data_IF_804248868186
#
_entry.id   IF_804248868186
#
_cell.length_a   1.000
_cell.length_b   1.000
_cell.length_c   1.000
_cell.angle_alpha   90.00
_cell.angle_beta   90.00
_cell.angle_gamma   90.00
#
_symmetry.space_group_name_H-M   'P 1'
#
loop_
_entity.id
_entity.type
_entity.pdbx_description
1 polymer ?
#
# COMPACT_ATOMS: atom_id res chain seq x y z
N UNK A 1 -11.21 -25.25 39.48
CA UNK A 1 -10.39 -25.41 39.26
C UNK A 1 -9.73 -24.91 37.77
N UNK A 2 -8.97 -24.38 37.59
CA UNK A 2 -8.42 -23.07 36.57
C UNK A 2 -8.03 -24.23 35.54
N UNK A 3 -8.84 -24.42 34.21
CA UNK A 3 -8.31 -24.59 33.47
C UNK A 3 -7.55 -23.79 32.16
N UNK A 4 -6.18 -23.73 32.64
CA UNK A 4 -5.12 -22.36 31.61
C UNK A 4 -4.44 -23.58 30.85
N UNK A 5 -5.84 -24.05 29.56
CA UNK A 5 -5.70 -24.20 28.54
C UNK A 5 -4.55 -23.58 28.16
N UNK A 6 -3.52 -24.30 27.67
CA UNK A 6 -2.12 -23.81 26.76
C UNK A 6 -3.00 -23.18 25.49
N UNK A 7 -3.53 -21.89 25.43
CA UNK A 7 -4.73 -21.37 24.28
C UNK A 7 -3.01 -20.85 23.31
N UNK A 8 -3.14 -21.89 21.86
CA UNK A 8 -2.03 -22.30 21.16
C UNK A 8 -1.90 -20.94 20.35
N UNK A 9 -0.62 -19.95 20.60
CA UNK A 9 -0.88 -18.46 19.83
C UNK A 9 -0.74 -18.43 19.27
N UNK A 10 -0.71 -17.99 17.42
CA UNK A 10 -0.25 -18.22 16.21
C UNK A 10 0.05 -16.58 16.05
N UNK A 11 1.65 -16.21 14.81
CA UNK A 11 1.90 -15.21 14.30
C UNK A 11 1.00 -15.33 12.90
N UNK A 12 0.22 -14.31 13.50
CA UNK A 12 -0.66 -13.59 12.00
C UNK A 12 0.11 -13.21 10.56
N UNK A 13 -0.13 -13.49 9.63
CA UNK A 13 0.48 -13.13 8.50
C UNK A 13 0.70 -11.61 8.69
N UNK A 14 1.61 -10.71 8.80
CA UNK A 14 1.75 -9.50 8.54
C UNK A 14 2.53 -8.96 7.34
N UNK A 15 1.86 -7.93 6.84
CA UNK A 15 3.20 -7.05 5.85
C UNK A 15 3.66 -5.68 6.45
N UNK A 16 4.86 -4.71 6.06
CA UNK A 16 5.09 -3.28 6.97
C UNK A 16 5.76 -2.72 5.35
N UNK A 17 5.30 -1.34 5.76
CA UNK A 17 5.88 -0.76 4.87
C UNK A 17 6.41 0.46 4.89
N UNK A 18 6.96 1.33 4.37
CA UNK A 18 7.35 2.84 5.06
C UNK A 18 7.17 3.45 4.59
N UNK A 19 7.15 5.18 4.76
CA UNK A 19 6.64 6.15 4.28
C UNK A 19 8.48 7.04 5.02
N UNK A 20 8.48 8.48 4.60
CA UNK A 20 9.51 9.39 5.11
C UNK A 20 9.73 9.42 6.57
N UNK A 21 8.23 9.22 7.21
CA UNK A 21 7.89 9.54 9.10
C UNK A 21 7.17 8.49 9.60
N UNK A 22 6.38 7.62 8.59
CA UNK A 22 5.60 6.85 9.11
C UNK A 22 5.88 5.52 8.74
N UNK A 23 5.49 4.42 10.00
CA UNK A 23 5.71 3.11 9.38
C UNK A 23 4.03 2.57 8.76
N UNK A 24 3.97 1.71 8.21
CA UNK A 24 2.62 1.16 8.01
C UNK A 24 2.97 -0.91 8.42
N UNK A 25 2.10 -0.83 9.41
CA UNK A 25 2.13 -2.52 9.98
C UNK A 25 0.64 -2.61 9.52
N UNK A 26 0.48 -3.65 8.68
CA UNK A 26 -0.89 -4.72 8.42
C UNK A 26 -0.86 -5.52 8.69
N UNK A 27 -1.80 -6.63 9.63
CA UNK A 27 -2.02 -7.45 10.14
C UNK A 27 -3.36 -8.36 9.28
N UNK A 28 -3.10 -8.89 8.87
CA UNK A 28 -4.16 -10.14 8.26
C UNK A 28 -4.97 -11.20 8.78
N UNK A 29 -6.13 -10.59 9.38
CA UNK A 29 -6.59 -11.18 10.59
C UNK A 29 -8.00 -10.57 10.16
N UNK A 30 -9.02 -11.13 9.44
CA UNK A 30 -10.50 -11.40 9.33
C UNK A 30 -11.38 -11.43 10.72
N UNK A 31 -12.40 -10.88 11.24
CA UNK A 31 -13.23 -11.03 11.62
C UNK A 31 -12.62 -10.76 13.31
N UNK A 32 -12.05 -9.62 13.45
CA UNK A 32 -11.31 -9.62 14.43
C UNK A 32 -12.24 -9.35 15.68
N UNK A 33 -12.14 -9.97 16.82
CA UNK A 33 -13.16 -9.45 17.91
C UNK A 33 -12.93 -8.57 18.50
N UNK A 34 -13.04 -7.11 18.24
CA UNK A 34 -12.59 -6.26 19.30
C UNK A 34 -12.44 -5.96 20.72
N UNK A 35 -13.29 -6.40 21.61
CA UNK A 35 -13.33 -7.14 22.89
C UNK A 35 -12.32 -7.60 23.60
N UNK A 36 -11.66 -8.62 22.36
CA UNK A 36 -10.05 -9.34 23.05
C UNK A 36 -8.72 -9.01 22.48
N UNK A 37 -8.86 -7.74 22.02
CA UNK A 37 -8.03 -6.87 21.42
C UNK A 37 -7.09 -6.17 22.09
N UNK A 38 -5.99 -6.29 22.50
CA UNK A 38 -5.29 -5.76 23.30
C UNK A 38 -3.68 -4.96 22.08
N UNK A 39 -3.33 -3.85 22.56
CA UNK A 39 -2.63 -3.16 22.00
C UNK A 39 -2.21 -2.64 22.70
N UNK A 40 -0.32 -2.45 22.45
CA UNK A 40 0.48 -1.84 23.56
C UNK A 40 1.53 -1.38 22.44
N UNK A 41 2.10 -0.19 22.49
CA UNK A 41 2.92 0.59 21.93
C UNK A 41 4.14 1.07 22.56
N UNK A 42 5.07 1.06 23.21
CA UNK A 42 6.19 1.29 23.70
C UNK A 42 7.13 2.06 22.18
N UNK A 43 7.83 2.86 23.24
CA UNK A 43 9.11 3.51 21.87
C UNK A 43 9.76 2.51 21.38
N UNK A 44 10.16 1.73 21.77
CA UNK A 44 11.28 0.30 21.05
C UNK A 44 10.30 -0.86 20.51
N UNK A 45 9.13 -0.93 21.03
CA UNK A 45 8.68 -2.43 21.11
C UNK A 45 6.70 -1.98 20.89
N UNK A 46 6.30 -3.56 19.83
CA UNK A 46 5.39 -3.75 19.19
C UNK A 46 4.45 -5.17 20.12
N UNK A 47 3.39 -4.43 20.53
CA UNK A 47 3.09 -5.55 20.88
C UNK A 47 1.15 -5.88 20.82
N UNK A 48 0.58 -6.30 20.06
CA UNK A 48 -0.63 -7.30 19.85
C UNK A 48 -1.30 -8.41 19.87
N UNK A 49 -1.95 -8.33 20.22
CA UNK A 49 -3.11 -9.69 20.70
C UNK A 49 -4.13 -9.29 20.55
N UNK A 50 -4.60 -10.28 19.68
CA UNK A 50 -6.29 -10.64 18.98
C UNK A 50 -6.54 -11.66 19.25
N UNK A 51 -7.89 -11.89 19.09
CA UNK A 51 -8.85 -12.79 18.51
C UNK A 51 -9.67 -12.92 17.45
N UNK A 52 -9.54 -13.86 16.29
CA UNK A 52 -10.20 -13.98 15.43
C UNK A 52 -10.24 -14.83 14.18
N UNK A 53 -10.78 -14.96 12.90
CA UNK A 53 -11.01 -15.27 11.96
C UNK A 53 -11.77 -16.74 12.27
N UNK A 54 -12.67 -17.15 11.44
CA UNK A 54 -13.64 -18.51 11.00
C UNK A 54 -13.57 -19.25 12.53
N UNK A 55 -11.87 -19.35 12.82
CA UNK A 55 -12.07 -20.81 13.80
C UNK A 55 -11.19 -20.05 15.08
N UNK A 56 -11.80 -18.66 15.37
CA UNK A 56 -11.34 -18.08 16.57
C UNK A 56 -10.01 -18.40 17.37
N UNK A 57 -9.25 -18.55 16.39
CA UNK A 57 -7.76 -18.32 16.37
C UNK A 57 -7.02 -17.11 17.52
N UNK A 58 -6.26 -17.27 18.39
CA UNK A 58 -5.50 -16.31 19.26
C UNK A 58 -4.14 -16.04 18.44
N UNK A 59 -4.10 -14.65 18.28
CA UNK A 59 -3.00 -14.09 17.33
C UNK A 59 -2.27 -13.72 18.18
N UNK A 60 -0.70 -13.41 18.11
CA UNK A 60 -0.01 -12.57 19.46
C UNK A 60 0.94 -11.98 18.47
N UNK A 61 1.47 -10.92 18.46
CA UNK A 61 2.85 -10.26 18.15
C UNK A 61 3.46 -9.61 19.22
N UNK A 62 4.85 -10.15 19.32
CA UNK A 62 5.50 -9.50 20.54
C UNK A 62 6.67 -9.12 19.96
N UNK A 63 7.45 -7.65 19.60
CA UNK A 63 8.77 -7.72 18.87
C UNK A 63 9.14 -6.05 18.90
N UNK A 64 10.54 -6.25 18.99
CA UNK A 64 10.93 -4.84 19.02
C UNK A 64 11.16 -4.30 17.71
N UNK A 65 11.15 -3.13 17.78
CA UNK A 65 11.45 -2.01 16.11
C UNK A 65 12.74 -1.82 16.39
N UNK A 66 12.95 -1.97 15.02
CA UNK A 66 14.58 -1.35 15.01
C UNK A 66 14.95 0.13 14.98
N UNK A 67 13.95 0.93 14.97
CA UNK A 67 14.20 2.29 16.21
C UNK A 67 13.29 2.63 16.56
N UNK A 68 13.36 3.39 17.29
CA UNK A 68 12.23 3.75 18.58
C UNK A 68 11.04 4.99 17.15
N UNK A 69 9.84 4.90 18.09
CA UNK A 69 9.04 5.36 17.27
C UNK A 69 7.92 5.98 18.16
N UNK A 70 6.96 6.80 17.48
CA UNK A 70 6.28 7.47 18.82
C UNK A 70 4.70 6.55 18.81
N UNK A 71 4.53 5.94 20.05
CA UNK A 71 3.64 5.05 20.49
C UNK A 71 2.49 6.19 20.57
N UNK A 72 2.28 7.46 20.73
CA UNK A 72 1.49 8.30 21.32
C UNK A 72 0.73 8.24 19.53
N UNK A 73 1.36 8.67 18.30
CA UNK A 73 0.71 8.87 17.32
C UNK A 73 0.14 7.76 16.46
N UNK A 74 0.36 6.62 17.48
CA UNK A 74 -0.64 5.47 16.37
C UNK A 74 -2.02 5.68 16.29
N UNK A 75 -1.91 5.28 14.97
CA UNK A 75 -3.07 5.41 13.90
C UNK A 75 -3.77 4.26 13.61
N UNK A 76 -4.72 3.91 14.16
CA UNK A 76 -5.43 2.56 13.61
C UNK A 76 -6.50 2.49 12.81
N UNK A 77 -6.13 2.01 11.68
CA UNK A 77 -7.21 1.41 10.28
C UNK A 77 -7.82 0.13 10.03
N UNK A 78 -8.85 -0.73 11.10
CA UNK A 78 -9.46 -1.42 10.91
C UNK A 78 -9.84 -1.65 9.55
N UNK A 79 -9.77 -3.00 8.90
CA UNK A 79 -10.55 -3.21 7.59
C UNK A 79 -11.13 -4.07 8.01
N UNK A 80 -12.65 -4.87 7.12
CA UNK A 80 -13.05 -6.66 7.31
C UNK A 80 -12.41 -7.53 7.39
N UNK A 81 -11.29 -7.15 6.50
CA UNK A 81 -10.42 -8.71 6.56
C UNK A 81 -8.95 -8.44 7.03
N UNK A 82 -8.10 -6.74 7.27
CA UNK A 82 -6.75 -6.88 7.85
C UNK A 82 -6.92 -5.25 8.72
N UNK A 83 -5.99 -5.26 9.57
CA UNK A 83 -5.90 -4.28 10.44
C UNK A 83 -4.37 -3.88 10.52
N UNK A 84 -4.79 -2.24 9.74
CA UNK A 84 -3.77 -1.10 9.53
C UNK A 84 -3.15 -0.61 10.90
N UNK A 85 -1.46 -0.34 10.74
CA UNK A 85 -1.48 0.35 11.94
C UNK A 85 -0.52 1.57 11.48
N UNK A 86 -0.68 2.57 11.38
CA UNK A 86 0.36 3.48 11.30
C UNK A 86 1.49 4.35 12.60
N UNK A 87 2.21 3.81 12.12
CA UNK A 87 3.15 4.52 13.59
C UNK A 87 4.56 5.59 12.83
N UNK A 88 3.92 6.31 13.86
CA UNK A 88 4.98 7.43 13.61
C UNK A 88 6.11 7.37 13.84
N UNK A 89 7.58 7.76 12.90
CA UNK A 89 8.64 7.59 13.62
C UNK A 89 9.24 8.41 14.33
N UNK A 90 10.11 8.33 15.77
CA UNK A 90 10.37 9.55 16.49
C UNK A 90 11.18 10.45 15.81
N UNK A 91 12.30 10.34 15.61
CA UNK A 91 13.21 11.25 14.28
C UNK A 91 12.57 11.46 13.51
N UNK A 92 12.08 12.71 12.97
CA UNK A 92 11.88 12.98 11.73
C UNK A 92 13.34 13.04 11.07
N UNK A 93 12.92 12.83 9.66
CA UNK A 93 14.13 12.53 8.57
C UNK A 93 15.16 11.55 8.88
N UNK A 94 15.01 10.45 9.62
CA UNK A 94 15.64 9.47 9.47
C UNK A 94 15.89 8.69 8.08
N UNK A 95 16.58 8.18 7.66
CA UNK A 95 16.47 7.35 6.55
C UNK A 95 15.31 5.88 6.52
N UNK A 96 14.96 5.53 5.36
CA UNK A 96 14.72 4.41 5.44
C UNK A 96 14.88 3.42 5.93
N UNK A 97 14.36 2.69 7.10
CA UNK A 97 14.45 1.81 7.86
C UNK A 97 14.63 0.28 7.05
N UNK A 98 15.75 -0.51 7.19
CA UNK A 98 16.54 -1.81 6.21
C UNK A 98 15.34 -2.62 6.37
N UNK A 99 14.79 -2.67 7.71
CA UNK A 99 13.91 -3.65 8.03
C UNK A 99 13.05 -2.80 9.22
N UNK A 100 11.61 -3.82 9.81
CA UNK A 100 10.93 -3.36 10.91
C UNK A 100 11.93 -3.63 12.13
N UNK A 101 12.10 -5.05 12.52
CA UNK A 101 12.89 -5.70 13.43
C UNK A 101 14.26 -5.00 14.24
N UNK A 102 14.51 -4.62 15.37
CA UNK A 102 15.23 -4.64 15.73
C UNK A 102 16.77 -6.33 15.47
N UNK A 103 15.81 -7.47 15.42
CA UNK A 103 16.47 -8.81 15.09
C UNK A 103 17.19 -8.99 13.67
N UNK A 104 18.01 -9.59 13.47
CA UNK A 104 18.38 -9.70 12.20
C UNK A 104 17.85 -11.33 11.29
N UNK A 105 16.72 -11.63 12.59
CA UNK A 105 16.01 -12.72 12.41
C UNK A 105 14.90 -12.80 11.25
N UNK A 106 14.42 -13.32 9.91
CA UNK A 106 13.85 -12.85 9.01
C UNK A 106 12.40 -14.17 9.38
N UNK A 107 11.53 -13.60 10.08
CA UNK A 107 10.32 -13.71 10.74
C UNK A 107 9.65 -14.64 9.25
N UNK A 108 9.02 -15.86 9.53
CA UNK A 108 7.94 -16.13 8.52
C UNK A 108 7.02 -15.47 7.99
N UNK A 109 6.45 -14.91 9.25
CA UNK A 109 5.22 -14.11 9.32
C UNK A 109 4.88 -13.13 9.03
N UNK A 110 6.11 -11.89 8.60
CA UNK A 110 6.28 -10.92 8.41
C UNK A 110 6.99 -10.54 7.19
N UNK A 111 6.26 -10.05 5.73
CA UNK A 111 6.60 -9.57 4.77
C UNK A 111 6.26 -7.92 4.55
N UNK A 112 7.16 -7.70 3.34
CA UNK A 112 7.06 -6.49 2.82
C UNK A 112 5.89 -6.42 1.91
N UNK A 113 4.95 -5.22 2.34
CA UNK A 113 4.05 -4.93 1.91
C UNK A 113 4.44 -3.70 0.91
N UNK A 114 4.63 -4.55 -0.73
CA UNK A 114 4.47 -4.06 -1.88
C UNK A 114 3.78 -3.26 -2.42
N UNK A 115 2.39 -3.14 -2.41
CA UNK A 115 1.38 -2.51 -2.53
C UNK A 115 1.35 -1.39 -2.15
N UNK A 116 1.86 -1.28 -0.61
CA UNK A 116 1.88 0.22 -0.14
C UNK A 116 3.32 0.89 -0.25
N UNK A 117 4.15 0.20 -0.62
CA UNK A 117 5.80 0.46 -0.70
C UNK A 117 5.67 2.01 -2.08
N UNK A 118 6.07 3.18 -1.26
CA UNK A 118 6.42 4.01 -2.18
C UNK A 118 8.20 4.66 -2.12
N UNK A 119 8.22 4.15 -3.40
CA UNK A 119 9.57 4.92 -3.41
C UNK A 119 9.73 6.30 -2.98
N UNK A 120 11.03 6.73 -2.86
CA UNK A 120 11.45 8.02 -2.40
C UNK A 120 11.22 9.20 -3.56
N UNK A 121 11.02 9.06 -4.20
CA UNK A 121 10.68 9.85 -5.78
C UNK A 121 9.25 10.47 -6.08
N UNK A 122 8.27 9.11 -5.35
CA UNK A 122 6.70 9.68 -5.83
C UNK A 122 6.12 9.82 -4.73
N UNK A 123 6.90 11.21 -3.92
CA UNK A 123 6.46 11.70 -2.96
C UNK A 123 5.71 13.08 -3.15
N UNK A 124 5.94 13.60 -4.65
CA UNK A 124 5.65 14.86 -5.07
C UNK A 124 4.55 15.11 -6.43
N UNK A 125 3.33 13.97 -6.56
CA UNK A 125 2.51 14.34 -6.89
C UNK A 125 1.02 14.02 -6.12
N UNK A 126 1.28 14.47 -5.35
CA UNK A 126 -0.46 14.89 -5.07
C UNK A 126 -0.98 16.16 -6.62
N UNK A 127 -1.48 15.58 -7.32
CA UNK A 127 -2.49 15.46 -8.28
C UNK A 127 -3.38 16.08 -7.70
N UNK A 128 -3.34 17.37 -6.91
CA UNK A 128 -4.36 18.38 -6.93
C UNK A 128 -4.07 19.32 -7.78
N UNK A 129 -4.34 18.81 -9.33
CA UNK A 129 -4.81 19.82 -10.47
C UNK A 129 -5.40 18.70 -11.34
N UNK A 130 -6.92 19.25 -11.24
CA UNK A 130 -7.54 19.48 -12.07
C UNK A 130 -7.51 18.85 -13.43
N UNK A 131 -7.42 17.73 -13.99
CA UNK A 131 -7.24 16.87 -15.08
C UNK A 131 -7.96 17.79 -16.43
N UNK A 132 -8.93 18.19 -15.92
CA UNK A 132 -9.81 18.81 -16.91
C UNK A 132 -9.11 20.42 -17.39
N UNK A 133 -8.69 20.74 -16.72
CA UNK A 133 -7.60 22.40 -17.41
C UNK A 133 -6.22 22.44 -18.19
N UNK A 134 -5.54 21.08 -18.17
CA UNK A 134 -4.97 20.47 -18.89
C UNK A 134 -4.86 20.16 -19.46
N UNK A 135 -6.56 19.40 -20.27
CA UNK A 135 -7.11 18.84 -21.58
C UNK A 135 -7.50 19.74 -22.46
N UNK A 136 -7.54 21.60 -21.20
CA UNK A 136 -8.61 22.32 -22.31
C UNK A 136 -7.70 23.42 -23.00
N UNK A 137 -5.86 22.91 -22.35
CA UNK A 137 -5.13 24.23 -22.91
C UNK A 137 -4.35 23.39 -23.99
N UNK A 138 -4.48 22.19 -24.28
CA UNK A 138 -4.33 21.40 -25.23
C UNK A 138 -4.82 21.16 -26.66
N UNK A 139 -6.28 21.43 -26.54
CA UNK A 139 -7.36 21.77 -27.49
C UNK A 139 -7.46 22.65 -28.40
N UNK A 140 -6.72 23.97 -28.31
CA UNK A 140 -7.38 24.89 -28.29
C UNK A 140 -5.65 25.15 -29.66
N UNK A 141 -6.03 25.13 -30.85
CA UNK A 141 -5.62 26.04 -32.02
C UNK A 141 -5.38 25.29 -33.42
N UNK A 142 -6.12 25.32 -34.21
CA UNK A 142 -5.68 25.22 -35.43
C UNK A 142 -6.63 26.14 -36.75
N UNK A 143 -6.15 27.09 -37.13
CA UNK A 143 -7.83 28.18 -37.41
C UNK A 143 -7.98 27.67 -38.46
N UNK A 144 -8.83 27.26 -38.86
CA UNK A 144 -10.03 27.12 -40.66
C UNK A 144 -10.09 28.26 -41.05
N UNK A 145 -9.07 28.64 -42.17
CA UNK A 145 -9.21 29.94 -42.93
C UNK A 145 -8.48 29.37 -44.41
N UNK A 146 -9.81 29.23 -45.47
CA UNK A 146 -9.76 29.80 -46.73
C UNK A 146 -8.32 29.27 -47.33
N UNK A 147 -9.30 28.34 -48.35
CA UNK A 147 -9.20 28.42 -50.09
C UNK A 147 -8.41 27.91 -50.82
N UNK A 148 -9.12 27.40 -51.86
CA UNK A 148 -8.12 27.05 -53.53
C UNK A 148 -7.39 25.59 -53.45
N UNK A 149 -7.53 24.82 -54.26
CA UNK A 149 -7.96 25.09 -55.36
C UNK A 149 -8.38 23.02 -56.32
N UNK A 150 -9.89 23.29 -56.77
CA UNK A 150 -10.15 21.83 -57.29
C UNK A 150 -9.33 21.79 -59.13
N UNK A 151 -9.10 20.54 -59.32
CA UNK A 151 -9.58 19.87 -60.46
C UNK A 151 -9.68 18.15 -59.96
N UNK A 152 -11.06 17.95 -60.36
CA UNK A 152 -11.32 16.48 -61.60
C UNK A 152 -10.27 15.30 -61.02
N UNK A 153 -10.75 14.25 -60.73
CA UNK A 153 -11.95 13.57 -61.42
C UNK A 153 -11.27 11.66 -61.33
N UNK A 154 -12.83 10.96 -61.51
CA UNK A 154 -12.43 9.49 -61.66
C UNK A 154 -12.38 8.79 -60.61
N UNK A 155 -13.36 7.93 -60.50
CA UNK A 155 -13.91 6.64 -59.93
C UNK A 155 -12.81 5.41 -60.73
N UNK A 156 -12.20 4.38 -59.90
CA UNK A 156 -12.37 3.15 -59.81
C UNK A 156 -11.21 2.59 -58.78
N UNK A 157 -11.93 2.12 -57.98
CA UNK A 157 -12.23 1.03 -58.04
C UNK A 157 -11.64 -0.18 -58.68
N UNK A 158 -10.77 -0.86 -58.51
CA UNK A 158 -9.35 -2.03 -58.34
C UNK A 158 -8.98 -3.05 -57.48
N UNK A 159 -9.82 -4.20 -56.98
CA UNK A 159 -9.01 -4.78 -55.95
C UNK A 159 -7.74 -5.56 -56.59
N UNK A 160 -6.55 -5.49 -56.21
CA UNK A 160 -5.59 -6.65 -56.55
C UNK A 160 -4.93 -7.30 -55.54
N UNK A 161 -4.35 -8.42 -55.24
CA UNK A 161 -4.60 -9.29 -54.03
C UNK A 161 -2.98 -8.99 -53.66
N UNK A 162 -2.70 -9.26 -52.47
CA UNK A 162 -1.16 -9.63 -52.02
C UNK A 162 -0.40 -10.71 -52.57
N UNK A 163 0.89 -10.25 -53.18
CA UNK A 163 1.86 -11.01 -53.75
C UNK A 163 2.32 -12.61 -52.43
N UNK A 164 2.31 -13.51 -52.62
CA UNK A 164 3.12 -14.63 -52.16
C UNK A 164 3.90 -14.40 -51.97
N UNK A 165 4.97 -14.52 -50.72
CA UNK A 165 6.45 -14.61 -50.75
C UNK A 165 6.54 -15.70 -50.28
N UNK A 166 7.65 -16.55 -51.06
CA UNK A 166 8.26 -17.59 -51.04
C UNK A 166 9.02 -18.18 -49.57
#
# INVERSE_FOLDING_TARGET
MGDTSLVKKLHPPAKWAQRADTILLTISVEDIEKEQRELKVEDDRFFFHCKGGHEHHVYELDFKLYKEVDGSSLRQIPTDRELTFALKKKEPGTPFWPRLLESKEKQHWLKVDFNRWKDEDDSDVEEDGNFEDMMRKMGGGVPQGEMLEGINDEEDSDDEELPDLE
#
